data_IF_879000401385
#
_entry.id   IF_879000401385
#
_cell.length_a   1.000
_cell.length_b   1.000
_cell.length_c   1.000
_cell.angle_alpha   90.00
_cell.angle_beta   90.00
_cell.angle_gamma   90.00
#
_symmetry.space_group_name_H-M   'P 1'
#
loop_
_entity.id
_entity.type
_entity.pdbx_description
1 polymer ?
#
# COMPACT_ATOMS: atom_id res chain seq x y z
N UNK A 1 45.63 -40.62 -30.59
CA UNK A 1 45.49 -39.46 -30.03
C UNK A 1 44.49 -39.03 -31.01
N UNK A 2 44.05 -39.32 -32.30
CA UNK A 2 43.20 -38.43 -32.73
C UNK A 2 41.60 -38.25 -32.60
N UNK A 3 41.40 -39.60 -32.29
CA UNK A 3 39.85 -40.13 -31.78
C UNK A 3 39.49 -39.01 -30.77
N UNK A 4 40.22 -38.87 -29.40
CA UNK A 4 40.00 -38.27 -28.20
C UNK A 4 39.83 -36.30 -28.94
N UNK A 5 41.03 -36.03 -29.47
CA UNK A 5 40.83 -34.65 -30.11
C UNK A 5 39.16 -33.61 -30.82
N UNK A 6 39.12 -35.00 -32.12
CA UNK A 6 37.80 -35.19 -32.33
C UNK A 6 36.31 -34.03 -31.35
N UNK A 7 36.26 -35.63 -30.35
CA UNK A 7 35.47 -35.29 -29.42
C UNK A 7 35.10 -33.94 -28.80
N UNK A 8 37.04 -33.58 -28.35
CA UNK A 8 36.60 -31.74 -27.25
C UNK A 8 36.30 -31.30 -28.60
N UNK A 9 37.15 -31.28 -29.63
CA UNK A 9 36.13 -30.57 -31.22
C UNK A 9 34.84 -30.34 -31.01
N UNK A 10 34.44 -31.29 -30.90
CA UNK A 10 32.40 -31.34 -31.17
C UNK A 10 31.87 -30.66 -30.05
N UNK A 11 32.65 -31.09 -28.98
CA UNK A 11 31.86 -30.62 -27.55
C UNK A 11 32.43 -29.05 -27.39
N UNK A 12 33.26 -27.98 -27.98
CA UNK A 12 33.67 -27.09 -27.52
C UNK A 12 32.33 -26.28 -29.22
N UNK A 13 32.52 -26.59 -29.84
CA UNK A 13 31.42 -26.57 -31.14
C UNK A 13 29.90 -26.11 -30.72
N UNK A 14 29.86 -27.33 -30.24
CA UNK A 14 28.17 -27.55 -29.54
C UNK A 14 27.94 -26.35 -28.06
N UNK A 15 29.08 -26.17 -27.42
CA UNK A 15 29.07 -25.10 -26.19
C UNK A 15 28.94 -23.84 -26.71
N UNK A 16 29.68 -23.64 -28.28
CA UNK A 16 29.48 -22.36 -28.50
C UNK A 16 28.48 -22.41 -29.34
N UNK A 17 27.39 -23.23 -29.95
CA UNK A 17 26.16 -22.99 -30.40
C UNK A 17 25.03 -22.74 -29.64
N UNK A 18 25.63 -23.22 -28.01
CA UNK A 18 24.72 -23.15 -27.39
C UNK A 18 24.72 -21.94 -27.08
N UNK A 19 25.35 -21.43 -26.16
CA UNK A 19 26.03 -19.68 -26.00
C UNK A 19 25.64 -18.69 -27.01
N UNK A 20 25.53 -18.75 -28.36
CA UNK A 20 25.03 -18.14 -29.63
C UNK A 20 23.56 -18.23 -29.67
N UNK A 21 22.85 -19.58 -29.22
CA UNK A 21 21.46 -19.67 -29.24
C UNK A 21 20.34 -18.94 -28.30
N UNK A 22 22.17 -18.96 -26.71
CA UNK A 22 21.27 -18.33 -25.44
C UNK A 22 21.61 -16.44 -25.95
N UNK A 23 22.31 -16.13 -26.23
CA UNK A 23 22.68 -14.70 -26.50
C UNK A 23 21.92 -14.14 -27.62
N UNK A 24 21.12 -15.10 -28.67
CA UNK A 24 20.28 -14.30 -30.18
C UNK A 24 18.69 -14.47 -28.86
N UNK A 25 18.39 -15.81 -28.20
CA UNK A 25 17.24 -15.71 -27.67
C UNK A 25 17.14 -14.48 -26.18
N UNK A 26 18.12 -14.34 -25.42
CA UNK A 26 18.14 -13.08 -24.46
C UNK A 26 18.14 -11.21 -25.36
N UNK A 27 18.10 -11.05 -26.23
CA UNK A 27 18.14 -10.10 -27.60
C UNK A 27 16.81 -10.24 -28.10
N UNK A 28 16.23 -11.23 -29.17
CA UNK A 28 15.22 -11.38 -29.88
C UNK A 28 13.64 -12.05 -28.79
N UNK A 29 14.60 -12.92 -27.58
CA UNK A 29 13.43 -13.55 -27.01
C UNK A 29 12.57 -12.01 -25.99
N UNK A 30 13.35 -10.94 -25.94
CA UNK A 30 12.44 -9.81 -25.41
C UNK A 30 11.04 -9.36 -26.11
N UNK A 31 10.24 -9.91 -25.82
CA UNK A 31 8.71 -9.23 -26.55
C UNK A 31 9.08 -7.88 -26.12
N UNK A 32 9.16 -6.42 -27.25
CA UNK A 32 9.29 -5.43 -27.10
C UNK A 32 7.64 -4.83 -27.17
N UNK A 33 7.12 -4.92 -26.17
CA UNK A 33 5.79 -4.25 -26.25
C UNK A 33 5.63 -3.27 -27.15
N UNK A 34 5.04 -2.31 -27.69
CA UNK A 34 5.48 -1.27 -28.71
C UNK A 34 3.74 -0.80 -28.06
N UNK A 35 3.31 0.34 -27.48
CA UNK A 35 2.16 1.17 -26.35
C UNK A 35 2.00 1.86 -27.79
N UNK A 36 0.95 1.69 -28.45
CA UNK A 36 0.52 3.05 -29.12
C UNK A 36 -0.64 4.02 -28.45
N UNK A 37 0.66 5.31 -29.05
CA UNK A 37 -0.36 6.35 -28.30
C UNK A 37 -1.74 6.42 -28.83
N UNK A 38 -2.43 6.33 -27.89
CA UNK A 38 -4.15 6.92 -28.15
C UNK A 38 -4.50 8.11 -27.35
N UNK A 39 -4.79 8.97 -28.32
CA UNK A 39 -5.98 9.65 -27.25
C UNK A 39 -7.44 9.67 -26.15
N UNK A 40 -7.30 8.60 -26.41
CA UNK A 40 -8.98 7.92 -25.64
C UNK A 40 -8.04 8.06 -24.19
N UNK A 41 -9.18 8.66 -23.36
CA UNK A 41 -9.01 9.12 -21.97
C UNK A 41 -9.78 7.43 -21.49
N UNK A 42 -9.25 7.11 -21.08
CA UNK A 42 -9.41 5.47 -20.15
C UNK A 42 -9.15 6.25 -18.69
N UNK A 43 -10.51 6.04 -17.55
CA UNK A 43 -9.67 5.33 -16.19
C UNK A 43 -8.88 4.74 -16.09
N UNK A 44 -8.07 4.84 -15.16
CA UNK A 44 -7.14 3.65 -14.44
C UNK A 44 -7.89 3.91 -13.39
N UNK A 45 -8.15 2.55 -12.97
CA UNK A 45 -9.02 2.13 -11.86
C UNK A 45 -7.86 2.41 -10.81
N UNK A 46 -6.96 2.31 -10.28
CA UNK A 46 -5.95 2.72 -9.36
C UNK A 46 -4.72 3.80 -9.51
N UNK A 47 -5.38 4.65 -10.50
CA UNK A 47 -4.39 5.68 -10.75
C UNK A 47 -5.22 6.93 -10.48
N UNK A 48 -4.84 7.96 -10.47
CA UNK A 48 -5.13 9.35 -10.73
C UNK A 48 -5.55 10.52 -9.33
N UNK A 49 -6.37 11.17 -9.00
CA UNK A 49 -6.90 11.63 -8.05
C UNK A 49 -7.97 11.29 -7.42
N UNK A 50 -7.55 10.81 -5.30
CA UNK A 50 -8.55 10.23 -4.55
C UNK A 50 -8.80 10.96 -4.09
N UNK A 51 -10.13 11.84 -4.20
CA UNK A 51 -10.82 12.65 -3.18
C UNK A 51 -11.44 11.67 -1.83
N UNK A 52 -11.51 11.80 -0.51
CA UNK A 52 -11.99 11.47 0.27
C UNK A 52 -13.06 10.96 0.13
N UNK A 53 -13.28 9.77 0.63
CA UNK A 53 -14.78 8.93 0.94
C UNK A 53 -15.77 9.14 1.49
N UNK A 54 -15.21 10.33 2.76
CA UNK A 54 -16.74 11.37 3.30
C UNK A 54 -17.29 12.03 2.55
N UNK A 55 -16.36 12.78 1.29
CA UNK A 55 -17.23 13.64 0.73
C UNK A 55 -18.45 13.54 -0.04
N UNK A 56 -19.73 14.50 0.06
CA UNK A 56 -21.00 14.09 -0.90
C UNK A 56 -21.06 13.64 -2.23
N UNK A 57 -19.87 14.76 -2.80
CA UNK A 57 -20.33 14.62 -4.10
C UNK A 57 -19.35 14.19 -5.12
N UNK A 58 -18.56 13.72 -5.79
CA UNK A 58 -17.44 12.97 -6.39
C UNK A 58 -18.45 13.10 -7.45
N UNK A 59 -17.19 12.94 -8.72
CA UNK A 59 -17.48 13.55 -10.38
C UNK A 59 -17.58 11.65 -10.48
N UNK A 60 -18.26 11.25 -11.71
CA UNK A 60 -18.73 10.28 -12.56
C UNK A 60 -17.25 9.24 -12.87
N UNK A 61 -16.67 10.45 -13.20
CA UNK A 61 -15.13 9.83 -13.78
C UNK A 61 -14.13 9.50 -12.70
N UNK A 62 -14.13 9.68 -11.21
CA UNK A 62 -13.12 9.68 -9.97
C UNK A 62 -13.92 7.79 -10.35
N UNK A 63 -12.99 6.97 -10.26
CA UNK A 63 -12.85 5.54 -9.82
C UNK A 63 -12.29 5.03 -8.47
N UNK A 64 -11.12 5.81 -7.78
CA UNK A 64 -10.23 5.92 -6.91
C UNK A 64 -10.46 6.82 -5.86
N UNK A 65 -10.94 6.56 -4.49
CA UNK A 65 -11.46 7.13 -3.28
C UNK A 65 -10.21 6.72 -2.61
N UNK A 66 -10.10 7.85 -1.27
CA UNK A 66 -9.39 7.58 0.07
C UNK A 66 -10.06 7.74 1.28
N UNK A 67 -9.56 6.93 2.17
CA UNK A 67 -10.32 7.20 3.88
C UNK A 67 -9.21 7.18 4.61
N UNK A 68 -8.72 8.11 5.20
CA UNK A 68 -7.94 7.57 6.47
C UNK A 68 -8.53 7.02 7.94
N UNK A 69 -8.20 6.31 8.40
CA UNK A 69 -9.00 5.39 9.37
C UNK A 69 -7.83 5.87 10.75
N UNK A 70 -8.03 6.70 12.08
CA UNK A 70 -7.63 6.96 13.19
C UNK A 70 -7.80 5.39 13.78
N UNK A 71 -6.60 4.83 14.47
CA UNK A 71 -6.75 3.67 15.10
C UNK A 71 -7.39 3.75 16.35
N UNK A 72 -7.61 5.27 17.10
CA UNK A 72 -8.47 5.91 17.91
C UNK A 72 -9.93 5.51 17.72
N UNK A 73 -10.26 5.88 16.20
CA UNK A 73 -11.32 5.62 15.75
C UNK A 73 -11.88 4.39 15.54
N UNK A 74 -11.26 3.41 14.74
CA UNK A 74 -11.24 2.32 14.20
C UNK A 74 -11.16 0.89 15.53
N UNK A 75 -10.67 1.23 16.69
CA UNK A 75 -10.59 0.28 18.29
C UNK A 75 -10.67 0.77 18.97
N UNK A 76 -11.94 1.62 19.62
CA UNK A 76 -12.04 2.83 20.78
C UNK A 76 -11.48 2.08 21.81
N UNK A 77 -11.70 0.88 22.31
CA UNK A 77 -11.82 -0.21 23.39
C UNK A 77 -11.35 -1.40 22.97
N UNK A 78 -10.38 -1.88 23.27
CA UNK A 78 -9.37 -2.75 23.17
C UNK A 78 -10.34 -3.92 22.37
N UNK A 79 -9.43 -4.73 21.07
CA UNK A 79 -10.43 -5.76 20.60
C UNK A 79 -11.95 -5.56 20.20
N UNK A 80 -11.88 -4.60 20.27
CA UNK A 80 -13.67 -4.05 20.21
C UNK A 80 -13.28 -2.86 18.70
N UNK A 81 -13.47 -3.42 17.55
CA UNK A 81 -13.34 -2.51 16.05
C UNK A 81 -14.89 -1.69 15.72
N UNK A 82 -14.85 -0.76 15.49
CA UNK A 82 -16.14 0.16 15.65
C UNK A 82 -16.01 0.22 13.37
N UNK A 83 -16.09 -0.73 12.84
CA UNK A 83 -16.50 -0.56 11.69
C UNK A 83 -17.72 0.01 10.84
N UNK A 84 -18.59 -0.42 11.87
CA UNK A 84 -19.89 0.31 11.61
C UNK A 84 -20.02 2.01 10.84
N UNK A 85 -19.03 2.59 12.34
CA UNK A 85 -19.01 3.75 12.55
C UNK A 85 -17.87 4.02 11.02
N UNK A 86 -17.18 3.58 11.13
CA UNK A 86 -16.02 3.91 9.85
C UNK A 86 -16.98 3.60 8.85
N UNK A 87 -17.41 2.30 8.13
CA UNK A 87 -17.83 1.91 6.68
C UNK A 87 -19.59 3.19 6.69
N UNK A 88 -20.28 3.74 7.42
CA UNK A 88 -21.40 4.91 7.73
C UNK A 88 -20.05 5.94 7.35
N UNK A 89 -19.63 6.98 7.87
CA UNK A 89 -18.67 8.06 7.93
C UNK A 89 -18.21 8.32 6.69
N UNK A 90 -17.43 7.13 6.25
CA UNK A 90 -16.89 6.90 4.83
C UNK A 90 -17.93 6.20 3.27
N UNK A 91 -19.56 6.26 3.79
CA UNK A 91 -19.85 6.11 2.56
C UNK A 91 -19.99 4.71 1.93
N UNK A 92 -19.12 3.75 2.55
CA UNK A 92 -18.67 2.82 1.75
C UNK A 92 -19.07 1.60 0.77
N UNK A 93 -20.75 1.84 1.53
CA UNK A 93 -21.34 1.00 0.87
C UNK A 93 -22.07 1.41 -0.39
N UNK A 94 -22.15 2.60 -0.75
CA UNK A 94 -22.36 3.50 -1.60
C UNK A 94 -21.55 3.30 -3.08
N UNK A 95 -19.91 3.55 -2.36
CA UNK A 95 -19.36 3.25 -2.62
C UNK A 95 -19.28 2.05 -4.00
N UNK A 96 -19.22 0.82 -2.68
CA UNK A 96 -19.24 -0.36 -3.82
C UNK A 96 -20.27 -0.48 -4.68
N UNK A 97 -21.71 -0.05 -4.19
CA UNK A 97 -22.53 0.01 -5.31
C UNK A 97 -22.74 1.15 -6.64
N UNK A 98 -21.16 1.77 -6.64
CA UNK A 98 -21.14 2.47 -7.58
C UNK A 98 -19.75 2.36 -8.43
N UNK A 99 -19.41 0.85 -7.99
CA UNK A 99 -17.98 0.26 -7.96
C UNK A 99 -16.76 0.97 -8.12
N UNK A 100 -16.63 1.84 -7.30
CA UNK A 100 -15.58 2.78 -6.93
C UNK A 100 -14.67 1.75 -6.33
N UNK A 101 -12.93 2.12 -6.60
CA UNK A 101 -12.11 1.58 -5.17
C UNK A 101 -11.91 2.62 -4.27
N UNK A 102 -11.51 1.76 -2.85
CA UNK A 102 -10.89 2.61 -1.76
C UNK A 102 -9.77 2.32 -1.20
N UNK A 103 -8.61 3.34 -1.11
CA UNK A 103 -7.46 2.98 -0.41
C UNK A 103 -7.56 3.36 0.66
N UNK A 104 -7.48 2.64 1.67
CA UNK A 104 -7.54 2.58 2.97
C UNK A 104 -5.70 3.17 3.58
N UNK A 105 -5.80 4.32 4.44
CA UNK A 105 -4.95 4.51 4.89
C UNK A 105 -5.03 3.92 6.61
N UNK A 106 -4.57 3.36 7.27
CA UNK A 106 -4.53 3.35 8.79
C UNK A 106 -3.66 4.09 9.67
N UNK A 107 -3.76 5.08 10.30
CA UNK A 107 -3.02 5.96 10.75
C UNK A 107 -2.80 6.09 12.66
N UNK A 108 -1.69 6.38 13.03
CA UNK A 108 -1.04 6.05 14.23
C UNK A 108 -1.03 8.03 14.56
N UNK A 109 -0.85 8.78 13.43
CA UNK A 109 -0.01 10.00 13.88
C UNK A 109 -0.47 10.34 12.59
N UNK A 110 -1.32 12.07 12.68
CA UNK A 110 -1.80 12.97 11.77
C UNK A 110 -1.57 14.00 12.82
N UNK A 111 -0.49 15.20 11.75
CA UNK A 111 -0.98 16.45 12.48
C UNK A 111 -2.16 17.49 12.57
N UNK A 112 -2.42 17.49 13.70
CA UNK A 112 -3.82 18.84 13.45
C UNK A 112 -4.06 20.05 13.87
N UNK A 113 -5.00 20.95 13.78
CA UNK A 113 -5.37 22.12 14.64
C UNK A 113 -4.74 22.19 16.01
N UNK A 114 -5.41 21.40 16.40
CA UNK A 114 -5.42 20.91 17.86
C UNK A 114 -4.82 19.93 18.87
N UNK A 115 -4.50 19.64 19.73
CA UNK A 115 -3.56 18.77 20.39
C UNK A 115 -4.73 17.66 20.44
N UNK A 116 -4.24 16.48 19.78
CA UNK A 116 -5.17 15.38 19.79
C UNK A 116 -4.35 14.34 19.80
N UNK A 117 -4.87 12.69 19.86
CA UNK A 117 -4.30 11.90 19.60
C UNK A 117 -4.58 10.73 18.87
N UNK A 118 -4.25 9.72 17.81
CA UNK A 118 -4.40 8.70 16.92
C UNK A 118 -4.51 7.63 17.40
N UNK A 119 -3.76 7.41 18.31
CA UNK A 119 -4.00 5.65 18.74
C UNK A 119 -4.56 6.33 20.00
N UNK A 120 -5.82 4.63 20.06
CA UNK A 120 -6.96 4.95 21.21
C UNK A 120 -6.00 4.59 22.75
N UNK A 121 -6.94 5.61 23.61
CA UNK A 121 -6.53 5.94 25.30
C UNK A 121 -5.84 4.17 25.42
N UNK A 122 -6.61 3.69 25.52
CA UNK A 122 -6.12 1.94 26.32
C UNK A 122 -5.14 1.74 25.77
N UNK A 123 -4.65 1.77 24.50
CA UNK A 123 -3.11 1.90 23.81
C UNK A 123 -1.50 2.30 24.96
N UNK A 124 -2.45 3.90 24.35
CA UNK A 124 -1.68 4.77 25.21
C UNK A 124 -0.95 4.63 26.67
N UNK A 125 -2.12 4.00 27.68
CA UNK A 125 -1.90 3.79 29.00
C UNK A 125 -0.93 2.43 28.76
N UNK A 126 -0.92 1.26 27.71
CA UNK A 126 -0.27 0.52 28.25
C UNK A 126 1.01 0.27 27.32
N UNK A 127 1.34 1.03 26.78
CA UNK A 127 2.57 1.14 26.08
C UNK A 127 3.24 2.12 27.23
N UNK A 128 2.69 2.79 28.64
CA UNK A 128 3.16 3.47 29.47
C UNK A 128 3.58 5.08 28.57
N UNK A 129 2.85 5.73 28.07
CA UNK A 129 2.77 6.56 27.28
C UNK A 129 3.85 7.15 26.60
N UNK A 130 4.30 5.69 25.59
CA UNK A 130 5.98 5.59 25.33
C UNK A 130 5.51 6.08 23.95
N UNK A 131 6.23 7.34 23.64
CA UNK A 131 6.01 8.63 22.68
C UNK A 131 5.76 9.93 23.12
N UNK A 132 5.77 10.42 21.97
CA UNK A 132 6.11 12.12 21.90
C UNK A 132 4.79 13.12 21.91
N UNK A 133 4.61 14.02 22.78
CA UNK A 133 3.62 15.47 22.01
C UNK A 133 4.46 16.51 21.10
N UNK A 134 3.92 16.52 20.31
CA UNK A 134 4.34 17.78 19.47
C UNK A 134 3.85 18.86 19.02
N UNK A 135 4.22 19.87 18.97
CA UNK A 135 3.35 21.39 18.73
C UNK A 135 4.58 22.11 17.66
N UNK A 136 4.09 21.78 16.14
CA UNK A 136 4.68 22.07 15.15
C UNK A 136 4.22 23.12 14.23
N UNK A 137 4.93 23.88 13.13
CA UNK A 137 4.39 24.59 12.32
C UNK A 137 3.17 24.22 11.68
N UNK A 138 3.59 22.27 11.12
CA UNK A 138 2.64 22.06 10.45
C UNK A 138 1.43 21.25 11.07
N UNK A 139 1.81 21.41 12.85
CA UNK A 139 0.63 20.58 13.03
C UNK A 139 0.63 20.43 14.69
N UNK A 140 -0.06 19.56 15.24
CA UNK A 140 0.07 19.09 16.74
C UNK A 140 -0.62 17.89 16.83
N UNK A 141 -0.02 17.14 17.77
CA UNK A 141 -0.45 15.60 17.82
C UNK A 141 0.75 15.03 18.95
N UNK A 142 0.17 13.80 19.04
CA UNK A 142 1.10 12.19 19.61
C UNK A 142 1.98 11.84 18.70
N UNK A 143 2.93 11.30 18.08
CA UNK A 143 3.88 10.45 17.95
C UNK A 143 3.92 9.43 18.72
N UNK A 144 3.13 7.84 18.79
CA UNK A 144 3.83 6.96 19.23
C UNK A 144 5.27 6.45 19.50
N UNK A 145 5.85 5.77 20.13
CA UNK A 145 7.03 5.41 19.60
C UNK A 145 7.12 4.10 19.28
N UNK A 146 7.35 3.79 17.67
CA UNK A 146 7.38 2.64 17.11
C UNK A 146 8.54 1.52 17.59
N UNK A 147 9.17 1.94 18.05
CA UNK A 147 10.31 0.77 18.74
C UNK A 147 9.84 0.14 20.23
N UNK A 148 8.61 0.90 20.74
CA UNK A 148 7.67 -0.33 22.05
C UNK A 148 7.32 -1.38 21.84
N UNK A 149 7.83 -2.20 21.98
CA UNK A 149 7.45 -3.93 22.27
C UNK A 149 6.29 -4.40 22.25
N UNK A 150 5.38 -3.41 23.12
CA UNK A 150 3.91 -3.61 22.93
C UNK A 150 3.48 -2.73 21.89
N UNK A 151 3.95 -1.59 21.43
CA UNK A 151 3.37 -1.09 20.51
C UNK A 151 3.12 -1.76 18.99
N UNK A 152 4.39 -2.62 18.92
CA UNK A 152 4.77 -3.23 17.79
C UNK A 152 3.40 -4.34 17.43
N UNK A 153 3.26 -5.25 18.68
CA UNK A 153 2.60 -6.30 19.03
C UNK A 153 1.28 -6.17 18.48
N UNK A 154 0.56 -4.52 18.71
CA UNK A 154 -1.09 -4.15 18.95
C UNK A 154 -0.80 -3.68 17.35
N UNK A 155 -0.51 -2.84 17.28
CA UNK A 155 -0.45 -2.64 15.63
C UNK A 155 -0.33 -3.28 14.77
N UNK A 156 0.38 -5.14 15.27
CA UNK A 156 0.55 -5.88 13.77
C UNK A 156 -1.33 -6.73 14.04
N UNK A 157 -1.95 -6.94 15.32
CA UNK A 157 -2.97 -7.30 15.83
C UNK A 157 -4.14 -6.53 14.81
N UNK A 158 -4.01 -5.10 15.45
CA UNK A 158 -4.59 -3.80 14.39
C UNK A 158 -4.52 -4.31 12.72
N UNK A 159 -3.25 -4.30 12.36
CA UNK A 159 -3.73 -4.25 10.64
C UNK A 159 -4.00 -6.14 10.44
N UNK A 160 -3.92 -6.50 11.33
CA UNK A 160 -4.32 -8.10 11.09
C UNK A 160 -5.88 -8.35 10.75
N UNK A 161 -6.92 -6.93 11.56
CA UNK A 161 -8.22 -6.80 11.94
C UNK A 161 -8.64 -5.90 10.76
N UNK A 162 -7.70 -5.34 9.64
CA UNK A 162 -8.21 -4.52 8.68
C UNK A 162 -8.20 -5.61 7.38
#
# INVERSE_FOLDING_TARGET
MAKSQKRYLVLLVFGLLVIIAAGVWMVFGRKTQIYEKTEEIFGNPLMGYAPCAWEETIGEDISLLYMDITWAELEPEEGKYDWEKIERENQTDRWREEGKHLVLRFVCDIPGEEEHMDIPQWLYDKTDHAGTWYDMEYGKGYAPDYNNEQMIQYHKRAVNAL
#
